data_IF_341905541606
#
_entry.id   IF_341905541606
#
_cell.length_a   1.000
_cell.length_b   1.000
_cell.length_c   1.000
_cell.angle_alpha   90.00
_cell.angle_beta   90.00
_cell.angle_gamma   90.00
#
_symmetry.space_group_name_H-M   'P 1'
#
loop_
_entity.id
_entity.type
_entity.pdbx_description
1 polymer ?
#
# COMPACT_ATOMS: atom_id res chain seq x y z
N UNK A 1 24.10 18.55 0.26
CA UNK A 1 24.08 16.95 0.02
C UNK A 1 23.05 16.59 0.92
N UNK A 2 21.70 16.03 0.12
CA UNK A 2 21.12 15.12 0.39
C UNK A 2 21.66 14.09 1.56
N UNK A 3 21.32 13.95 2.83
CA UNK A 3 21.44 12.87 3.53
C UNK A 3 20.36 11.71 3.13
N UNK A 4 21.35 10.49 2.07
CA UNK A 4 20.44 9.52 1.81
C UNK A 4 20.43 8.40 3.24
N UNK A 5 19.80 7.83 3.72
CA UNK A 5 19.03 6.94 4.88
C UNK A 5 19.50 5.57 4.03
N UNK A 6 19.85 4.78 3.70
CA UNK A 6 19.67 2.97 3.65
C UNK A 6 18.88 2.40 4.67
N UNK A 7 18.61 1.63 4.58
CA UNK A 7 17.91 0.01 5.70
C UNK A 7 18.44 -1.20 4.97
N UNK A 8 19.23 -1.85 5.96
CA UNK A 8 20.56 -2.82 5.77
C UNK A 8 19.62 -3.86 5.23
N UNK A 9 18.28 -3.88 5.79
CA UNK A 9 17.33 -4.89 5.09
C UNK A 9 16.38 -5.13 3.69
N UNK A 10 17.19 -4.02 3.06
CA UNK A 10 16.42 -3.52 1.78
C UNK A 10 17.51 -4.15 0.52
N UNK A 11 16.95 -5.25 -0.10
CA UNK A 11 17.98 -5.83 -1.57
C UNK A 11 18.30 -4.81 -2.44
N UNK A 12 16.77 -3.88 -2.54
CA UNK A 12 17.24 -2.63 -3.50
C UNK A 12 16.93 -1.83 -3.44
N UNK A 13 16.83 -0.72 -4.17
CA UNK A 13 16.44 0.53 -3.66
C UNK A 13 15.90 1.68 -5.18
N UNK A 14 15.08 2.11 -5.14
CA UNK A 14 14.52 2.89 -6.38
C UNK A 14 13.32 3.20 -6.34
N UNK A 15 12.27 2.24 -6.11
CA UNK A 15 10.77 1.91 -6.19
C UNK A 15 10.24 3.14 -5.20
N UNK A 16 9.68 4.14 -5.45
CA UNK A 16 8.85 5.10 -4.49
C UNK A 16 7.44 4.22 -3.35
N UNK A 17 6.93 3.72 -4.40
CA UNK A 17 5.98 2.71 -3.70
C UNK A 17 5.43 1.60 -3.60
N UNK A 18 5.19 0.55 -3.04
CA UNK A 18 4.51 -1.26 -3.26
C UNK A 18 3.15 -1.03 -3.27
N UNK A 19 2.82 -1.84 -3.92
CA UNK A 19 1.60 -1.94 -4.35
C UNK A 19 0.65 -3.55 -4.00
N UNK A 20 0.05 -3.18 -3.18
CA UNK A 20 -0.90 -4.98 -3.25
C UNK A 20 -1.83 -4.88 -3.68
N UNK A 21 -2.00 -5.32 -5.26
CA UNK A 21 -3.14 -4.99 -6.21
C UNK A 21 -3.73 -6.63 -6.19
N UNK A 22 -4.97 -6.69 -5.74
CA UNK A 22 -6.32 -7.80 -6.15
C UNK A 22 -6.62 -7.95 -7.63
N UNK A 23 -7.19 -6.88 -7.85
CA UNK A 23 -7.25 -6.64 -9.47
C UNK A 23 -7.03 -5.18 -9.55
N UNK A 24 -7.32 -4.55 -11.29
CA UNK A 24 -6.85 -3.35 -11.97
C UNK A 24 -6.24 -3.51 -13.10
N UNK A 25 -5.84 -2.38 -14.08
CA UNK A 25 -5.14 -2.09 -14.71
C UNK A 25 -5.50 -1.32 -16.01
N UNK A 26 -6.83 -0.67 -15.97
CA UNK A 26 -7.43 0.61 -16.69
C UNK A 26 -6.69 1.77 -16.10
N UNK A 27 -6.39 2.48 -17.37
CA UNK A 27 -5.49 3.45 -16.93
C UNK A 27 -6.23 4.79 -16.10
N UNK A 28 -5.53 4.90 -14.90
CA UNK A 28 -6.25 6.15 -13.96
C UNK A 28 -6.80 4.98 -12.95
N UNK A 29 -6.52 3.37 -12.70
CA UNK A 29 -6.60 2.63 -11.52
C UNK A 29 -5.14 3.09 -10.85
N UNK A 30 -5.66 2.45 -9.25
CA UNK A 30 -4.25 2.26 -8.60
C UNK A 30 -3.24 0.74 -8.81
N UNK A 31 -3.73 -0.11 -9.60
CA UNK A 31 -3.45 -1.06 -10.28
C UNK A 31 -2.54 -0.88 -11.62
N UNK A 32 -2.88 0.38 -12.17
CA UNK A 32 -1.89 0.41 -13.66
C UNK A 32 -0.47 1.12 -13.30
N UNK A 33 0.49 0.95 -13.76
CA UNK A 33 1.98 1.28 -13.82
C UNK A 33 1.74 2.92 -14.21
N UNK A 34 1.10 2.94 -14.84
CA UNK A 34 0.90 4.08 -16.34
C UNK A 34 0.24 5.24 -15.44
N UNK A 35 -0.31 5.22 -14.60
CA UNK A 35 -0.88 5.95 -13.68
C UNK A 35 0.14 7.05 -12.96
N UNK A 36 1.33 6.51 -12.99
CA UNK A 36 2.38 7.70 -11.96
C UNK A 36 3.32 7.77 -12.91
N UNK A 37 3.89 9.03 -12.29
CA UNK A 37 5.35 9.21 -12.94
C UNK A 37 6.88 8.78 -12.27
N UNK A 38 6.49 7.99 -11.66
CA UNK A 38 7.42 7.63 -10.39
C UNK A 38 8.13 5.69 -10.51
N UNK A 39 8.55 5.09 -10.07
CA UNK A 39 8.78 3.53 -10.34
C UNK A 39 7.59 3.73 -9.30
N UNK A 40 6.77 2.41 -9.59
CA UNK A 40 6.31 1.72 -8.62
C UNK A 40 6.61 0.42 -8.75
N UNK A 41 6.42 -0.39 -7.69
CA UNK A 41 6.38 -1.85 -7.67
C UNK A 41 5.33 -2.84 -7.31
N UNK A 42 4.74 -3.72 -8.15
CA UNK A 42 3.78 -4.25 -7.66
C UNK A 42 3.52 -5.63 -7.05
N UNK A 43 2.68 -5.74 -6.43
CA UNK A 43 2.67 -7.80 -5.89
C UNK A 43 1.22 -7.83 -5.84
N UNK A 44 0.98 -9.05 -6.70
CA UNK A 44 -0.38 -9.38 -6.95
C UNK A 44 -0.99 -10.11 -6.22
N UNK A 45 -2.10 -10.23 -6.18
CA UNK A 45 -3.10 -10.97 -4.79
C UNK A 45 -4.39 -11.78 -5.77
N UNK A 46 -4.35 -12.95 -5.32
CA UNK A 46 -5.73 -13.56 -6.23
C UNK A 46 -7.13 -12.76 -5.03
N UNK A 47 -8.52 -12.85 -5.53
CA UNK A 47 -9.52 -12.36 -4.69
C UNK A 47 -9.29 -13.38 -3.12
N UNK A 48 -8.71 -14.65 -3.37
CA UNK A 48 -9.01 -15.68 -2.57
C UNK A 48 -7.83 -15.93 -1.89
N UNK A 49 -6.41 -15.38 -1.96
CA UNK A 49 -5.64 -15.06 -1.47
C UNK A 49 -5.54 -13.75 0.16
N UNK A 50 -6.27 -13.01 -0.39
CA UNK A 50 -6.91 -11.98 0.87
C UNK A 50 -7.16 -12.37 1.98
N UNK A 51 -8.09 -13.92 1.87
CA UNK A 51 -8.38 -14.62 3.37
C UNK A 51 -7.20 -14.69 4.21
N UNK A 52 -6.01 -15.11 3.94
CA UNK A 52 -4.85 -15.70 4.37
C UNK A 52 -3.96 -14.37 4.67
N UNK A 53 -3.71 -14.00 5.98
CA UNK A 53 -2.68 -12.38 6.75
C UNK A 53 -1.99 -13.03 6.50
N UNK A 54 -0.86 -14.11 6.64
CA UNK A 54 0.14 -14.20 6.54
C UNK A 54 0.86 -14.20 4.89
N UNK A 55 0.00 -14.44 4.53
CA UNK A 55 0.31 -14.15 2.60
C UNK A 55 0.63 -12.45 2.21
N UNK A 56 -0.67 -12.10 3.11
CA UNK A 56 -0.40 -10.66 2.34
C UNK A 56 0.60 -9.85 3.37
N UNK A 57 0.64 -10.29 4.70
CA UNK A 57 1.87 -9.47 5.25
C UNK A 57 3.52 -10.12 4.51
N UNK A 58 3.51 -11.38 4.20
CA UNK A 58 4.73 -11.79 3.01
C UNK A 58 4.81 -11.23 2.08
N UNK A 59 3.92 -11.22 1.37
CA UNK A 59 4.67 -10.06 0.40
C UNK A 59 4.48 -8.20 0.57
N UNK A 60 4.08 -7.94 1.52
CA UNK A 60 4.27 -6.76 2.52
C UNK A 60 5.53 -6.29 2.71
N UNK A 61 5.82 -7.61 3.04
CA UNK A 61 7.60 -7.40 3.84
C UNK A 61 8.45 -7.98 2.49
N UNK A 62 8.16 -8.78 1.31
CA UNK A 62 9.09 -8.24 -0.11
C UNK A 62 8.93 -7.08 -0.48
N UNK A 63 7.72 -6.31 -0.40
CA UNK A 63 7.76 -4.84 -0.69
C UNK A 63 8.54 -4.12 -0.09
N UNK A 64 8.88 -4.27 1.51
CA UNK A 64 9.45 -3.85 2.05
C UNK A 64 10.88 -3.76 1.34
N UNK A 65 11.29 -5.11 1.83
CA UNK A 65 12.63 -5.38 1.07
C UNK A 65 12.88 -5.17 -0.63
N UNK A 66 12.64 -4.68 -1.04
CA UNK A 66 12.41 -4.28 -2.12
C UNK A 66 12.93 -2.55 -2.09
N UNK A 67 12.55 -2.22 -1.03
CA UNK A 67 12.81 -0.66 -0.16
C UNK A 67 12.26 0.44 -0.43
N UNK A 68 10.65 0.08 -1.19
CA UNK A 68 9.77 1.00 -1.23
C UNK A 68 9.65 2.30 0.09
N UNK A 69 9.00 3.37 -0.45
CA UNK A 69 8.77 4.42 0.82
C UNK A 69 7.63 4.15 1.36
N UNK A 70 6.73 3.70 0.66
CA UNK A 70 5.06 3.39 1.20
C UNK A 70 4.68 2.53 0.68
N UNK A 71 3.72 1.44 0.88
CA UNK A 71 2.96 0.54 0.65
C UNK A 71 1.70 0.42 0.71
N UNK A 72 1.01 0.72 -0.64
CA UNK A 72 -0.77 0.79 -1.20
C UNK A 72 -1.45 -0.85 -1.70
N UNK A 73 -2.86 -0.36 -1.41
CA UNK A 73 -3.21 -1.71 -2.13
C UNK A 73 -4.67 -1.73 -3.05
N UNK A 74 -5.06 -2.05 -3.73
CA UNK A 74 -6.02 -1.55 -5.03
C UNK A 74 -7.55 -1.87 -4.27
N UNK A 75 -7.61 -2.72 -3.20
CA UNK A 75 -9.18 -2.94 -3.09
C UNK A 75 -9.57 -2.87 -1.15
N UNK A 76 -10.69 -2.35 -1.44
CA UNK A 76 -11.26 -2.37 0.11
C UNK A 76 -11.49 -3.71 1.23
N UNK A 77 -11.17 -4.96 0.32
CA UNK A 77 -11.04 -5.99 1.49
C UNK A 77 -9.51 -6.13 1.50
N UNK A 78 -8.81 -5.03 1.45
CA UNK A 78 -7.11 -5.37 2.23
C UNK A 78 -7.23 -4.56 3.38
N UNK A 79 -8.41 -3.84 3.82
CA UNK A 79 -8.38 -2.68 4.80
C UNK A 79 -8.90 -3.73 6.03
N UNK A 80 -8.69 -4.78 6.07
CA UNK A 80 -8.56 -5.54 7.27
C UNK A 80 -7.55 -5.87 7.71
N UNK A 81 -6.30 -5.93 6.90
CA UNK A 81 -4.98 -6.21 7.46
C UNK A 81 -4.48 -5.09 7.36
N UNK A 82 -5.19 -4.03 7.28
CA UNK A 82 -4.25 -2.98 7.28
C UNK A 82 -2.85 -3.04 9.39
N UNK A 83 -3.96 -3.39 10.05
CA UNK A 83 -3.15 -3.04 11.43
C UNK A 83 -2.08 -4.17 11.03
N UNK A 84 -2.09 -5.04 10.60
CA UNK A 84 -1.19 -6.60 10.88
C UNK A 84 -0.37 -6.29 9.59
N UNK A 85 -0.24 -5.69 8.70
CA UNK A 85 0.78 -4.89 7.71
C UNK A 85 1.60 -4.01 8.17
N UNK A 86 0.77 -3.13 8.75
CA UNK A 86 1.42 -1.38 9.55
C UNK A 86 2.08 -2.26 10.13
N UNK A 87 2.17 -3.19 11.41
CA UNK A 87 3.00 -3.75 12.15
C UNK A 87 4.04 -4.63 12.04
N UNK A 88 4.08 -4.82 10.72
CA UNK A 88 5.25 -5.78 9.99
C UNK A 88 5.90 -4.92 8.92
N UNK A 89 6.11 -3.62 9.20
CA UNK A 89 7.18 -2.82 8.52
C UNK A 89 7.21 -1.89 8.93
N UNK A 90 8.14 -1.04 8.48
CA UNK A 90 8.46 0.12 9.01
C UNK A 90 8.40 1.40 8.67
N UNK A 91 7.22 1.33 7.22
CA UNK A 91 6.99 2.65 6.59
C UNK A 91 5.73 2.51 6.56
N UNK A 92 4.95 4.13 6.07
CA UNK A 92 3.80 4.30 5.69
C UNK A 92 2.96 2.91 4.91
N UNK A 93 2.17 2.72 5.41
CA UNK A 93 1.22 1.64 4.63
C UNK A 93 -0.59 2.14 4.56
N UNK A 94 -1.16 1.69 3.32
CA UNK A 94 -2.40 2.45 3.31
C UNK A 94 -2.95 1.72 2.27
N UNK A 95 -3.49 0.09 2.80
CA UNK A 95 -3.81 -0.92 2.10
C UNK A 95 -5.46 -0.34 1.20
N UNK A 96 -6.31 0.54 1.65
CA UNK A 96 -7.80 0.55 1.14
C UNK A 96 -7.75 2.02 1.26
N UNK A 97 -8.77 3.09 0.54
CA UNK A 97 -9.48 3.96 -0.04
C UNK A 97 -10.29 4.34 1.38
N UNK A 98 -10.40 3.03 1.67
CA UNK A 98 -11.40 3.46 2.63
C UNK A 98 -10.92 4.01 4.19
N UNK A 99 -9.52 4.56 3.87
CA UNK A 99 -8.45 4.77 5.16
C UNK A 99 -8.59 6.25 5.13
N UNK A 100 -9.37 6.94 3.71
CA UNK A 100 -9.79 8.70 3.63
C UNK A 100 -10.91 8.75 4.96
N UNK A 101 -11.75 7.92 4.82
CA UNK A 101 -13.14 8.09 5.59
C UNK A 101 -12.95 8.96 7.21
N UNK A 102 -12.16 8.91 7.36
CA UNK A 102 -11.98 9.75 8.34
C UNK A 102 -11.45 11.17 7.84
N UNK A 103 -10.86 11.63 6.80
CA UNK A 103 -10.58 12.64 5.97
C UNK A 103 -12.26 13.09 5.50
N UNK A 104 -12.46 12.78 4.99
CA UNK A 104 -14.36 12.32 4.31
C UNK A 104 -14.88 13.04 5.34
N UNK A 105 -14.97 12.19 6.34
CA UNK A 105 -15.82 12.30 7.74
C UNK A 105 -15.45 13.89 8.23
N UNK A 106 -14.64 14.47 8.36
CA UNK A 106 -14.32 15.75 8.81
C UNK A 106 -14.36 17.06 8.11
N UNK A 107 -15.12 16.50 6.70
CA UNK A 107 -15.49 17.68 5.67
C UNK A 107 -17.03 17.82 6.14
N UNK A 108 -17.73 16.85 6.56
CA UNK A 108 -19.15 17.29 6.75
C UNK A 108 -19.33 18.19 7.93
N UNK A 109 -19.94 19.15 7.37
CA UNK A 109 -20.45 19.93 8.40
C UNK A 109 -21.37 19.45 9.64
N UNK A 110 -20.73 19.13 11.13
CA UNK A 110 -21.41 19.16 11.73
C UNK A 110 -23.02 19.35 11.69
N UNK A 111 -23.54 17.88 12.05
CA UNK A 111 -24.93 17.66 12.32
C UNK A 111 -26.05 19.16 12.69
N UNK A 112 -26.50 19.94 12.47
CA UNK A 112 -27.51 21.04 13.05
C UNK A 112 -28.21 20.03 14.04
N UNK A 113 -28.17 19.80 15.67
CA UNK A 113 -28.82 18.83 16.73
C UNK A 113 -30.24 19.84 16.61
#
# INVERSE_FOLDING_TARGET
MPKYVTRPAAESYGYAIGILAIDGGEPGDVGNPSSYSYPVLYRSLHPGDVAEEDLVIGLARELFACGVRAIGGTGGSLFRHQRAVAAAVDIPVCLSPVACMPMVAATFLPSVQ
#
